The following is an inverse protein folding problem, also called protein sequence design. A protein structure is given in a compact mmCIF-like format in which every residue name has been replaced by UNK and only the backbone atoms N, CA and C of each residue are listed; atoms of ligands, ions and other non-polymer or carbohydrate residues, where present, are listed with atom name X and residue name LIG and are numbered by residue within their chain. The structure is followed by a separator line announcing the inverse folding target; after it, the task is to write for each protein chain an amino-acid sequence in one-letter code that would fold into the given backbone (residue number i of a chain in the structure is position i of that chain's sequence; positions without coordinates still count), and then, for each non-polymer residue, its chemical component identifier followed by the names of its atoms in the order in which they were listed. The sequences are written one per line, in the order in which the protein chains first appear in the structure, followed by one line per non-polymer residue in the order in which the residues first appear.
data_IF_187117818826
#
_entry.id   IF_187117818826
#
_cell.length_a   1.000
_cell.length_b   1.000
_cell.length_c   1.000
_cell.angle_alpha   90.00
_cell.angle_beta   90.00
_cell.angle_gamma   90.00
#
_symmetry.space_group_name_H-M   'P 1'
#
loop_
_entity.id
_entity.type
_entity.pdbx_description
1 polymer ?
#
# COMPACT_ATOMS: atom_id res chain seq x y z
N UNK A 1 -10.23 10.75 8.62
CA UNK A 1 -8.80 11.58 7.79
C UNK A 1 -8.32 10.97 6.63
N UNK A 2 -7.89 9.65 6.60
CA UNK A 2 -7.55 8.67 5.59
C UNK A 2 -8.41 9.07 4.05
N UNK A 3 -9.45 8.94 4.34
CA UNK A 3 -10.42 8.63 3.15
C UNK A 3 -10.22 10.36 2.64
N UNK A 4 -10.80 11.47 3.24
CA UNK A 4 -10.52 12.80 2.50
C UNK A 4 -9.39 13.28 1.72
N UNK A 5 -8.08 12.79 2.37
CA UNK A 5 -6.72 12.69 2.02
C UNK A 5 -6.71 12.32 0.46
N UNK A 6 -7.26 10.90 0.61
CA UNK A 6 -6.78 10.42 -0.50
C UNK A 6 -7.56 10.71 -1.30
N UNK A 7 -8.88 11.13 -1.13
CA UNK A 7 -9.47 12.03 -2.08
C UNK A 7 -9.29 13.40 -2.29
N UNK A 8 -8.94 14.29 -2.09
CA UNK A 8 -8.09 15.51 -2.36
C UNK A 8 -6.69 15.14 -2.88
N UNK A 9 -5.94 14.34 -3.21
CA UNK A 9 -4.67 13.50 -3.02
C UNK A 9 -5.08 12.74 -4.89
N UNK A 10 -5.96 12.29 -5.02
CA UNK A 10 -6.78 11.79 -6.40
C UNK A 10 -7.07 13.20 -7.71
N UNK A 11 -7.99 13.95 -6.41
CA UNK A 11 -8.30 15.04 -7.40
C UNK A 11 -6.93 16.28 -8.03
N UNK A 12 -6.05 16.05 -6.90
CA UNK A 12 -4.88 16.81 -7.28
C UNK A 12 -3.97 16.50 -8.39
N UNK A 13 -3.98 15.30 -8.36
CA UNK A 13 -3.63 14.42 -9.84
C UNK A 13 -4.21 15.12 -10.87
N UNK A 14 -5.47 14.75 -10.78
CA UNK A 14 -5.96 15.05 -12.09
C UNK A 14 -5.84 16.59 -12.32
N UNK A 15 -5.94 17.46 -11.61
CA UNK A 15 -5.52 18.41 -12.13
C UNK A 15 -4.16 18.64 -12.21
N UNK A 16 -2.76 18.33 -12.28
CA UNK A 16 -2.23 18.00 -12.50
C UNK A 16 -1.50 17.42 -13.46
N UNK A 17 -1.95 16.48 -13.86
CA UNK A 17 -2.21 15.86 -15.27
C UNK A 17 -2.95 16.70 -16.56
N UNK A 18 -3.84 17.63 -16.43
CA UNK A 18 -4.16 18.49 -17.02
C UNK A 18 -3.57 19.55 -17.77
N UNK A 19 -2.64 20.11 -16.52
CA UNK A 19 -1.84 21.25 -16.75
C UNK A 19 -0.30 20.73 -16.85
N UNK A 20 0.09 19.83 -16.94
CA UNK A 20 1.41 18.80 -17.17
C UNK A 20 1.09 17.58 -18.27
N UNK A 21 0.74 18.07 -19.46
CA UNK A 21 0.59 16.84 -20.65
C UNK A 21 1.52 16.47 -20.92
N UNK A 22 3.10 16.91 -20.43
CA UNK A 22 4.16 16.64 -20.92
C UNK A 22 5.11 15.40 -19.96
N UNK A 23 4.25 15.28 -18.44
CA UNK A 23 4.89 14.08 -17.33
C UNK A 23 3.79 13.28 -17.76
N UNK A 24 4.32 12.04 -16.68
CA UNK A 24 3.80 10.61 -16.77
C UNK A 24 3.41 10.20 -15.42
N UNK A 25 2.53 10.80 -14.31
CA UNK A 25 1.99 10.33 -13.39
C UNK A 25 1.48 9.42 -13.10
N UNK A 26 1.75 8.58 -12.35
CA UNK A 26 1.21 7.01 -11.93
C UNK A 26 0.90 7.52 -10.02
N UNK A 27 -0.44 7.46 -10.02
CA UNK A 27 -1.24 7.49 -8.79
C UNK A 27 -1.30 6.00 -8.10
N UNK A 28 -0.44 5.91 -7.35
CA UNK A 28 -0.71 4.00 -6.66
C UNK A 28 -1.36 3.99 -5.55
N UNK A 29 -2.80 3.19 -5.39
CA UNK A 29 -3.38 3.56 -4.26
C UNK A 29 -2.86 1.80 -3.09
N UNK A 30 -2.12 2.34 -1.85
CA UNK A 30 -1.60 1.85 -1.34
C UNK A 30 -2.59 1.06 -0.33
N UNK A 31 -3.84 2.05 -0.35
CA UNK A 31 -4.64 1.74 1.25
C UNK A 31 -5.73 0.59 0.22
N UNK A 32 -5.63 0.50 -0.37
CA UNK A 32 -6.80 -0.84 -1.55
C UNK A 32 -5.58 -2.34 -1.44
N UNK A 33 -4.40 -1.82 -2.01
CA UNK A 33 -3.80 -3.16 -1.45
C UNK A 33 -3.21 -3.58 -0.05
N UNK A 34 -3.29 -2.86 0.77
CA UNK A 34 -3.16 -2.94 2.77
C UNK A 34 -4.64 -3.88 2.75
N UNK A 35 -5.36 -3.48 2.53
CA UNK A 35 -6.70 -3.84 2.89
C UNK A 35 -7.24 -5.29 2.15
N UNK A 36 -6.54 -5.20 1.33
CA UNK A 36 -7.03 -6.82 0.22
C UNK A 36 -6.13 -7.63 1.22
N UNK A 37 -4.77 -7.43 1.19
CA UNK A 37 -3.68 -8.26 2.23
C UNK A 37 -4.69 -8.66 3.34
N UNK A 38 -4.69 -7.60 4.47
CA UNK A 38 -5.47 -7.76 5.58
C UNK A 38 -6.71 -8.62 5.38
N UNK A 39 -7.34 -8.49 4.51
CA UNK A 39 -8.71 -9.32 4.29
C UNK A 39 -8.49 -10.61 3.74
N UNK A 40 -7.20 -10.98 3.49
CA UNK A 40 -7.21 -12.11 2.38
C UNK A 40 -5.48 -12.60 3.09
N UNK A 41 -5.13 -12.75 4.29
CA UNK A 41 -3.59 -12.82 4.61
C UNK A 41 -2.53 -14.09 3.91
N UNK A 42 -3.42 -15.14 4.28
CA UNK A 42 -3.05 -16.55 3.79
C UNK A 42 -2.73 -16.17 2.64
N UNK A 43 -3.39 -15.97 1.79
CA UNK A 43 -3.16 -15.93 -0.38
C UNK A 43 -1.90 -14.89 -0.59
N UNK A 44 -1.55 -14.56 0.31
CA UNK A 44 0.20 -13.41 0.07
C UNK A 44 1.26 -14.42 1.36
N UNK A 45 0.67 -15.32 1.91
CA UNK A 45 1.86 -16.37 2.44
C UNK A 45 1.88 -15.78 4.04
N UNK A 46 1.21 -15.08 4.49
CA UNK A 46 1.13 -14.65 6.15
C UNK A 46 0.09 -15.39 6.41
N UNK A 47 0.44 -15.60 7.67
CA UNK A 47 -0.58 -16.56 8.97
C UNK A 47 -1.47 -15.55 9.04
N UNK A 48 -1.38 -14.39 9.12
CA UNK A 48 -3.07 -13.94 9.66
C UNK A 48 -2.73 -12.26 9.54
N UNK A 49 -4.15 -11.26 9.65
CA UNK A 49 -3.99 -10.08 9.53
C UNK A 49 -3.31 -9.08 10.57
N UNK A 50 -3.32 -10.20 12.15
CA UNK A 50 -2.37 -9.55 13.57
C UNK A 50 -1.21 -9.45 13.33
N UNK A 51 -0.79 -10.62 13.03
CA UNK A 51 0.69 -11.30 13.46
C UNK A 51 1.57 -10.64 13.28
N UNK A 52 2.31 -10.52 13.96
CA UNK A 52 3.66 -9.77 14.27
C UNK A 52 5.22 -9.96 14.71
N UNK A 53 6.02 -10.01 13.74
CA UNK A 53 7.16 -10.19 14.05
C UNK A 53 8.64 -9.42 13.36
N UNK A 54 9.86 -9.70 14.34
CA UNK A 54 10.65 -8.87 13.68
C UNK A 54 11.59 -9.66 12.37
N UNK A 55 11.22 -10.92 11.67
CA UNK A 55 11.69 -11.02 10.64
C UNK A 55 11.11 -10.82 9.34
N UNK A 56 9.73 -10.17 9.18
CA UNK A 56 9.61 -9.20 8.28
C UNK A 56 9.00 -9.75 7.19
N UNK A 57 8.92 -10.95 7.16
CA UNK A 57 8.89 -12.13 6.27
C UNK A 57 7.55 -13.25 6.47
N UNK A 58 6.78 -13.56 7.53
CA UNK A 58 6.24 -14.53 8.19
C UNK A 58 5.14 -14.14 8.36
N UNK A 59 4.86 -12.78 9.15
CA UNK A 59 4.14 -11.69 9.34
C UNK A 59 3.82 -10.30 8.18
N UNK A 60 2.82 -9.91 8.65
CA UNK A 60 2.36 -8.46 8.01
C UNK A 60 3.23 -7.48 8.80
N UNK A 61 3.11 -7.73 9.96
CA UNK A 61 3.51 -6.48 10.43
C UNK A 61 4.52 -6.56 11.36
N UNK A 62 5.91 -5.91 11.09
CA UNK A 62 7.26 -5.84 11.52
C UNK A 62 7.04 -5.28 13.15
N UNK A 63 6.02 -4.04 13.27
CA UNK A 63 5.88 -3.59 14.52
C UNK A 63 4.36 -2.96 14.55
N UNK A 64 4.36 -2.30 15.60
CA UNK A 64 2.60 -1.55 15.85
C UNK A 64 2.15 -0.47 14.85
N UNK A 65 3.14 -0.41 14.12
CA UNK A 65 2.52 0.11 12.28
C UNK A 65 3.25 -0.40 10.97
N UNK A 66 4.59 -0.75 11.24
CA UNK A 66 5.14 -0.75 9.87
C UNK A 66 5.28 -2.36 9.70
N UNK A 67 4.15 -2.60 8.23
CA UNK A 67 4.83 -3.94 7.60
C UNK A 67 6.00 -4.09 7.44
N UNK A 68 5.97 -5.97 7.42
CA UNK A 68 7.26 -6.51 7.19
C UNK A 68 7.82 -5.83 5.86
N UNK A 69 9.11 -6.32 5.40
CA UNK A 69 9.64 -6.25 4.01
C UNK A 69 9.15 -7.31 3.07
N UNK A 70 8.37 -8.20 3.88
CA UNK A 70 7.74 -9.19 1.94
C UNK A 70 6.56 -8.49 1.76
N UNK A 71 6.12 -7.34 2.63
CA UNK A 71 4.62 -7.00 2.13
C UNK A 71 4.96 -5.63 0.92
N UNK A 72 6.30 -5.32 1.83
CA UNK A 72 6.80 -3.83 -0.02
C UNK A 72 7.27 -4.55 -1.06
N UNK A 73 7.23 -6.12 -0.87
CA UNK A 73 7.87 -6.97 -2.35
C UNK A 73 6.37 -7.33 -3.02
N UNK A 74 5.41 -6.67 -2.22
CA UNK A 74 4.18 -6.59 -3.27
C UNK A 74 3.37 -5.20 -3.71
N UNK A 75 4.38 -3.98 -3.53
CA UNK A 75 4.16 -3.03 -4.19
C UNK A 75 5.19 -2.63 -5.50
N UNK A 76 4.51 -2.39 -6.43
CA UNK A 76 4.21 -2.16 -8.07
C UNK A 76 5.74 -1.98 -8.46
N UNK A 77 6.31 -1.38 -7.41
CA UNK A 77 8.24 -1.38 -7.39
C UNK A 77 8.86 -1.87 -7.15
N UNK A 78 8.89 -2.72 -6.84
CA UNK A 78 9.79 -3.90 -5.71
C UNK A 78 10.20 -5.26 -6.13
N UNK A 79 9.76 -5.43 -8.02
CA UNK A 79 10.17 -6.22 -8.75
C UNK A 79 11.26 -5.47 -9.83
#
# INVERSE_FOLDING_TARGET
MATAYNDGLQDMVNQFNKIHSNATVVLYDSWVLMTRVLGNPEEYGYQDATCMNEDGSSCIWWNDLHPGWKYHQCQPWSS
#
